data_IF_723680860287
#
_entry.id   IF_723680860287
#
_cell.length_a   1.000
_cell.length_b   1.000
_cell.length_c   1.000
_cell.angle_alpha   90.00
_cell.angle_beta   90.00
_cell.angle_gamma   90.00
#
_symmetry.space_group_name_H-M   'P 1'
#
loop_
_entity.id
_entity.type
_entity.pdbx_description
1 polymer ?
#
# COMPACT_ATOMS: atom_id res chain seq x y z
N UNK A 1 17.12 27.52 -6.66
CA UNK A 1 17.41 25.91 -6.88
C UNK A 1 16.38 25.46 -7.29
N UNK A 2 16.14 24.68 -8.91
CA UNK A 2 15.01 23.93 -9.15
C UNK A 2 15.00 22.79 -8.63
N UNK A 3 14.15 22.50 -8.18
CA UNK A 3 13.68 21.40 -7.41
C UNK A 3 13.72 20.32 -8.27
N UNK A 4 14.92 18.98 -8.04
CA UNK A 4 14.76 17.90 -9.18
C UNK A 4 12.73 17.34 -8.89
N UNK A 5 12.53 16.87 -9.42
CA UNK A 5 11.30 16.27 -9.81
C UNK A 5 12.17 14.71 -9.63
N UNK A 6 11.77 13.89 -8.91
CA UNK A 6 11.90 12.36 -8.94
C UNK A 6 10.29 11.69 -9.88
N UNK A 7 11.21 11.38 -11.22
CA UNK A 7 10.00 10.92 -12.28
C UNK A 7 10.17 8.97 -11.76
N UNK A 8 9.50 8.63 -12.10
CA UNK A 8 9.15 6.71 -11.61
C UNK A 8 8.15 6.84 -13.25
N UNK A 9 8.82 5.62 -13.64
CA UNK A 9 7.58 4.36 -14.63
C UNK A 9 6.88 3.74 -13.77
N UNK A 10 5.96 3.75 -14.08
CA UNK A 10 5.14 2.63 -12.86
C UNK A 10 3.27 2.75 -13.85
N UNK A 11 3.06 1.63 -13.27
CA UNK A 11 1.09 1.27 -14.00
C UNK A 11 0.27 2.35 -12.51
N UNK A 12 -0.81 1.78 -12.99
CA UNK A 12 -1.64 2.96 -12.26
C UNK A 12 -1.82 2.11 -10.07
N UNK A 13 -1.61 0.73 -10.49
CA UNK A 13 -1.23 0.10 -8.94
C UNK A 13 -0.61 0.35 -8.22
N UNK A 14 0.57 0.26 -8.72
CA UNK A 14 1.81 1.34 -7.76
C UNK A 14 1.60 2.31 -7.76
N UNK A 15 1.34 3.44 -8.60
CA UNK A 15 0.95 4.88 -8.24
C UNK A 15 0.01 4.94 -7.01
N UNK A 16 -1.06 4.10 -7.01
CA UNK A 16 -2.06 4.28 -6.14
C UNK A 16 -1.79 3.59 -4.63
N UNK A 17 -1.30 2.27 -4.82
CA UNK A 17 0.06 1.73 -3.73
C UNK A 17 0.79 2.68 -2.89
N UNK A 18 1.83 3.28 -3.62
CA UNK A 18 2.27 4.14 -3.29
C UNK A 18 1.91 5.25 -2.71
N UNK A 19 0.91 5.65 -2.68
CA UNK A 19 -0.01 6.58 -2.35
C UNK A 19 -0.67 6.54 -0.75
N UNK A 20 -1.64 5.29 -1.12
CA UNK A 20 -2.38 4.27 -0.43
C UNK A 20 -0.94 4.22 1.45
N UNK A 21 0.05 3.53 0.82
CA UNK A 21 0.94 3.56 2.19
C UNK A 21 1.55 4.46 2.50
N UNK A 22 1.85 5.72 2.12
CA UNK A 22 2.32 6.66 2.75
C UNK A 22 1.24 7.23 3.51
N UNK A 23 0.38 7.30 3.48
CA UNK A 23 -1.12 7.76 4.47
C UNK A 23 -1.10 6.75 5.14
N UNK A 24 -1.04 5.56 5.24
CA UNK A 24 -2.11 4.62 6.06
C UNK A 24 -0.88 4.52 7.17
N UNK A 25 -1.81 3.98 8.25
CA UNK A 25 -0.92 2.97 9.46
C UNK A 25 -1.28 1.51 9.72
N UNK A 26 -2.93 1.38 8.86
CA UNK A 26 -3.21 0.09 8.76
C UNK A 26 -3.63 -0.30 7.45
N UNK A 27 -3.53 -1.69 6.50
CA UNK A 27 -3.96 -1.96 5.92
C UNK A 27 -4.76 -3.51 5.82
N UNK A 28 -6.17 -3.55 6.45
CA UNK A 28 -6.87 -4.53 5.92
C UNK A 28 -7.16 -5.03 3.82
N UNK A 29 -6.54 -6.47 4.32
CA UNK A 29 -6.60 -6.93 2.38
C UNK A 29 -7.58 -8.08 2.03
N UNK A 30 -7.99 -8.14 1.03
CA UNK A 30 -8.04 -9.65 0.23
C UNK A 30 -7.83 -9.15 -1.34
N UNK A 31 -7.34 -10.44 -1.55
CA UNK A 31 -7.11 -10.83 -2.57
C UNK A 31 -8.05 -10.58 -3.82
N UNK A 32 -8.64 -10.08 -5.24
CA UNK A 32 -9.40 -9.93 -5.93
C UNK A 32 -8.85 -9.02 -7.06
N UNK A 33 -8.73 -9.91 -8.89
CA UNK A 33 -8.24 -9.24 -9.74
C UNK A 33 -9.33 -7.94 -9.84
N UNK A 34 -8.43 -6.68 -10.61
CA UNK A 34 -7.19 -6.55 -10.83
C UNK A 34 -6.16 -6.24 -9.84
N UNK A 35 -6.95 -5.71 -8.79
CA UNK A 35 -6.15 -4.66 -8.04
C UNK A 35 -5.58 -5.40 -6.47
N UNK A 36 -5.06 -6.44 -6.62
CA UNK A 36 -4.54 -7.78 -5.92
C UNK A 36 -2.95 -7.29 -5.80
N UNK A 37 -2.54 -6.56 -6.69
CA UNK A 37 -1.30 -6.08 -7.23
C UNK A 37 -0.90 -5.06 -6.38
N UNK A 38 -2.13 -3.95 -5.78
CA UNK A 38 -1.80 -2.87 -4.93
C UNK A 38 -1.52 -3.89 -3.37
N UNK A 39 -2.08 -4.31 -2.96
CA UNK A 39 -2.21 -5.07 -1.94
C UNK A 39 -0.58 -5.64 -1.95
N UNK A 40 0.09 -6.63 -2.25
CA UNK A 40 1.27 -7.41 -2.80
C UNK A 40 2.16 -6.10 -2.75
N UNK A 41 2.14 -5.06 -3.43
CA UNK A 41 3.18 -3.77 -2.92
C UNK A 41 3.05 -3.57 -1.55
N UNK A 42 2.46 -2.65 -0.88
CA UNK A 42 1.69 -2.86 0.70
C UNK A 42 2.56 -3.95 1.57
N UNK A 43 2.46 -5.24 1.08
CA UNK A 43 2.99 -5.88 1.94
C UNK A 43 4.17 -5.97 1.45
N UNK A 44 5.31 -6.11 0.63
CA UNK A 44 6.37 -6.16 0.04
C UNK A 44 7.64 -5.04 0.95
N UNK A 45 6.36 -3.66 0.41
CA UNK A 45 7.45 -2.27 0.94
C UNK A 45 7.12 -2.43 2.88
N UNK A 46 6.04 -2.78 3.30
CA UNK A 46 5.93 -2.84 5.06
C UNK A 46 7.40 -4.18 4.90
N UNK A 47 7.36 -5.31 4.16
CA UNK A 47 8.13 -6.15 4.83
C UNK A 47 9.91 -5.71 4.58
N UNK A 48 10.13 -4.99 3.68
CA UNK A 48 11.34 -4.10 3.24
C UNK A 48 11.74 -2.66 4.43
N UNK A 49 10.32 -2.41 5.15
CA UNK A 49 10.69 -1.79 6.42
C UNK A 49 10.41 -0.11 5.92
N UNK A 50 9.97 0.13 4.24
CA UNK A 50 9.56 1.08 4.22
C UNK A 50 8.99 2.15 5.08
N UNK A 51 8.83 3.06 5.15
CA UNK A 51 8.11 4.47 6.64
C UNK A 51 6.85 5.05 5.50
N UNK A 52 5.84 5.16 6.21
CA UNK A 52 5.20 5.84 5.83
C UNK A 52 5.18 7.29 6.37
N UNK A 53 4.68 8.28 5.97
CA UNK A 53 4.70 9.36 6.56
C UNK A 53 4.88 9.92 7.77
N UNK A 54 4.10 8.98 9.25
CA UNK A 54 3.88 8.79 10.10
C UNK A 54 5.42 8.19 10.91
N UNK A 55 6.33 7.84 9.99
CA UNK A 55 7.32 6.96 10.55
C UNK A 55 7.72 5.59 10.83
N UNK A 56 6.55 4.99 10.92
CA UNK A 56 6.30 3.44 10.73
C UNK A 56 5.96 2.77 9.37
N UNK A 57 6.04 1.41 9.69
CA UNK A 57 5.57 0.55 8.43
C UNK A 57 4.00 -0.04 8.71
N UNK A 58 3.41 0.27 7.74
CA UNK A 58 2.22 0.02 7.60
C UNK A 58 1.92 -1.64 8.04
N UNK A 59 0.90 -2.33 8.54
CA UNK A 59 0.60 -3.23 9.60
C UNK A 59 -0.67 -3.62 8.44
N UNK A 60 -0.14 -4.97 8.14
CA UNK A 60 -1.30 -5.67 6.42
C UNK A 60 -1.24 -6.73 7.50
N UNK A 61 -2.70 -7.17 6.59
CA UNK A 61 -3.23 -8.32 7.38
C UNK A 61 -4.23 -8.87 6.46
N UNK A 62 -3.90 -9.91 5.80
CA UNK A 62 -4.61 -10.36 4.92
C UNK A 62 -5.85 -11.21 5.56
N UNK A 63 -7.34 -10.55 5.23
CA UNK A 63 -8.70 -11.40 5.68
C UNK A 63 -8.96 -12.74 5.13
N UNK A 64 -10.39 -13.35 5.34
CA UNK A 64 -10.58 -14.60 4.72
C UNK A 64 -11.84 -13.97 3.47
N UNK A 65 -12.43 -12.60 3.47
CA UNK A 65 -13.18 -11.85 2.61
C UNK A 65 -12.44 -10.63 2.26
N UNK A 66 -13.61 -10.23 1.25
CA UNK A 66 -13.32 -8.81 1.36
C UNK A 66 -14.89 -8.08 2.28
N UNK A 67 -15.66 -8.57 2.77
CA UNK A 67 -16.40 -8.13 3.47
C UNK A 67 -15.40 -8.19 5.19
N UNK A 68 -14.36 -8.86 5.34
CA UNK A 68 -13.88 -9.72 6.54
C UNK A 68 -13.03 -7.91 6.56
N UNK A 69 -12.38 -8.04 5.39
CA UNK A 69 -11.40 -6.64 5.33
C UNK A 69 -12.06 -5.53 5.50
N UNK A 70 -13.65 -5.01 5.23
CA UNK A 70 -14.34 -4.25 5.34
C UNK A 70 -14.50 -3.87 6.63
N UNK A 71 -14.64 -4.74 7.30
CA UNK A 71 -15.15 -4.90 9.07
C UNK A 71 -14.08 -4.76 10.14
N UNK A 72 -12.90 -4.47 9.69
CA UNK A 72 -11.47 -4.50 10.11
C UNK A 72 -11.00 -3.05 10.07
N UNK A 73 -11.79 -1.99 9.23
CA UNK A 73 -11.07 -0.96 9.19
C UNK A 73 -12.40 0.21 9.00
#
# INVERSE_FOLDING_TARGET
>A
MTQKRNFVTCDGNYAAAHIAYMFSEVAAIYPITPSSTMAEYVDEWAAHGRKNIFGETVKVTEMQSEAGAAGAV
#
